data_IF_342485429091
#
_entry.id   IF_342485429091
#
_cell.length_a   1.000
_cell.length_b   1.000
_cell.length_c   1.000
_cell.angle_alpha   90.00
_cell.angle_beta   90.00
_cell.angle_gamma   90.00
#
_symmetry.space_group_name_H-M   'P 1'
#
loop_
_entity.id
_entity.type
_entity.pdbx_description
1 polymer ?
#
# COMPACT_ATOMS: atom_id res chain seq x y z
N UNK A 1 13.43 52.38 10.45
CA UNK A 1 13.49 51.16 11.08
C UNK A 1 13.01 50.23 10.09
N UNK A 2 13.99 49.69 9.30
CA UNK A 2 12.91 48.92 8.21
C UNK A 2 12.49 47.16 8.78
N UNK A 3 11.65 46.91 9.06
CA UNK A 3 11.36 45.55 9.58
C UNK A 3 11.91 44.65 8.63
N UNK A 4 12.60 44.03 8.43
CA UNK A 4 13.00 42.59 7.72
C UNK A 4 12.00 41.53 7.91
N UNK A 5 11.61 41.18 6.65
CA UNK A 5 10.37 40.01 6.49
C UNK A 5 11.17 38.63 6.71
N UNK A 6 10.77 37.97 8.11
CA UNK A 6 10.67 36.33 8.68
C UNK A 6 10.57 35.65 7.79
N UNK A 7 11.84 35.19 6.99
CA UNK A 7 11.95 34.28 5.52
C UNK A 7 11.05 32.66 6.17
N UNK A 8 10.30 32.97 5.72
CA UNK A 8 8.73 31.52 5.37
C UNK A 8 9.41 30.28 4.90
N UNK A 9 10.67 29.85 5.38
CA UNK A 9 11.08 28.54 4.75
C UNK A 9 11.38 27.74 5.74
N UNK A 10 9.95 27.47 6.19
CA UNK A 10 10.43 26.08 6.82
C UNK A 10 9.54 25.15 6.25
N UNK A 11 7.78 25.52 5.82
CA UNK A 11 7.14 24.27 5.01
C UNK A 11 7.49 23.52 4.07
N UNK A 12 8.17 24.24 3.11
CA UNK A 12 9.02 23.68 1.95
C UNK A 12 10.00 22.60 2.02
N UNK A 13 11.03 22.53 3.33
CA UNK A 13 11.08 21.74 3.92
C UNK A 13 10.86 20.10 4.54
N UNK A 14 9.43 20.05 4.96
CA UNK A 14 8.42 19.22 5.02
C UNK A 14 7.93 18.24 4.09
N UNK A 15 7.45 19.05 2.67
CA UNK A 15 6.69 18.90 1.94
C UNK A 15 8.11 18.13 1.43
N UNK A 16 8.99 18.27 1.28
CA UNK A 16 10.45 17.66 0.10
C UNK A 16 10.66 16.57 0.96
N UNK A 17 10.64 16.48 2.51
CA UNK A 17 10.65 15.23 2.80
C UNK A 17 10.00 14.23 3.18
N UNK A 18 9.08 14.34 2.89
CA UNK A 18 7.21 13.76 2.89
C UNK A 18 7.82 12.95 1.00
N UNK A 19 7.92 13.85 0.52
CA UNK A 19 8.25 13.35 -1.03
C UNK A 19 9.60 12.66 -1.02
N UNK A 20 10.42 12.57 -0.73
CA UNK A 20 11.18 11.86 -0.26
C UNK A 20 10.93 10.40 0.06
N UNK A 21 10.22 10.45 1.32
CA UNK A 21 10.29 9.18 1.95
C UNK A 21 8.92 8.52 0.91
N UNK A 22 7.91 9.23 0.53
CA UNK A 22 7.04 8.50 -0.35
C UNK A 22 7.87 8.01 -1.34
N UNK A 23 8.71 8.38 -2.21
CA UNK A 23 9.37 7.93 -3.47
C UNK A 23 10.72 6.69 -2.62
N UNK A 24 10.97 6.74 -1.78
CA UNK A 24 11.99 5.58 -1.10
C UNK A 24 11.18 4.54 -0.71
N UNK A 25 9.85 4.43 -0.45
CA UNK A 25 8.78 3.23 0.05
C UNK A 25 8.20 3.09 -1.32
N UNK A 26 8.41 3.59 -2.44
CA UNK A 26 8.15 3.12 -4.12
C UNK A 26 9.02 2.24 -4.77
N UNK A 27 10.26 3.31 -4.50
CA UNK A 27 11.71 2.37 -4.83
C UNK A 27 11.78 0.78 -4.17
N UNK A 28 11.52 0.79 -2.67
CA UNK A 28 11.49 -0.42 -2.25
C UNK A 28 10.57 -1.14 -2.75
N UNK A 29 9.30 -1.01 -2.87
CA UNK A 29 8.28 -1.37 -3.44
C UNK A 29 8.34 -1.91 -4.86
N UNK A 30 9.04 -1.74 -6.15
CA UNK A 30 9.82 -1.71 -6.87
C UNK A 30 10.77 -2.81 -6.78
N UNK A 31 11.24 -2.75 -6.11
CA UNK A 31 12.76 -3.56 -5.31
C UNK A 31 12.12 -5.11 -5.38
N UNK A 32 11.12 -5.09 -4.07
CA UNK A 32 10.42 -6.35 -4.02
C UNK A 32 9.53 -6.85 -5.33
N UNK A 33 9.12 -6.29 -5.84
CA UNK A 33 8.32 -6.93 -7.22
C UNK A 33 9.51 -7.66 -8.31
N UNK A 34 10.16 -6.75 -8.04
CA UNK A 34 11.54 -7.32 -8.87
C UNK A 34 11.95 -8.78 -8.33
N UNK A 35 12.03 -8.61 -7.38
CA UNK A 35 12.39 -10.10 -6.22
C UNK A 35 11.93 -11.19 -6.47
N UNK A 36 10.07 -11.02 -6.58
CA UNK A 36 9.47 -11.59 -6.19
C UNK A 36 9.43 -12.15 -7.97
N UNK A 37 9.53 -11.67 -8.94
CA UNK A 37 9.88 -11.91 -10.06
C UNK A 37 11.13 -12.79 -10.22
N UNK A 38 11.82 -12.73 -10.05
CA UNK A 38 13.16 -13.17 -10.27
C UNK A 38 12.77 -14.43 -9.12
N UNK A 39 12.31 -14.60 -7.89
CA UNK A 39 12.32 -16.07 -7.58
C UNK A 39 11.41 -17.18 -8.44
N UNK A 40 10.41 -16.81 -9.17
CA UNK A 40 9.46 -17.73 -9.67
C UNK A 40 10.63 -18.40 -10.85
N UNK A 41 11.80 -17.94 -11.56
CA UNK A 41 12.75 -19.36 -12.60
C UNK A 41 13.53 -19.45 -11.73
N UNK A 42 13.91 -18.66 -10.51
CA UNK A 42 14.90 -19.54 -10.11
C UNK A 42 14.57 -20.88 -9.35
N UNK A 43 13.25 -20.49 -8.91
CA UNK A 43 12.84 -21.99 -8.21
C UNK A 43 11.85 -22.77 -9.28
N UNK A 44 11.61 -22.63 -9.90
CA UNK A 44 11.48 -23.66 -11.36
C UNK A 44 12.67 -24.18 -12.08
N UNK A 45 14.01 -23.69 -12.15
CA UNK A 45 15.21 -24.27 -12.31
C UNK A 45 15.31 -25.81 -11.20
N UNK A 46 15.31 -25.37 -10.20
CA UNK A 46 15.80 -26.51 -8.40
C UNK A 46 14.48 -26.74 -7.73
N UNK A 47 13.37 -27.41 -8.48
CA UNK A 47 11.98 -27.42 -7.53
C UNK A 47 12.43 -28.04 -6.38
N UNK A 48 13.45 -28.96 -6.03
CA UNK A 48 13.94 -29.85 -5.05
C UNK A 48 14.32 -28.74 -3.55
N UNK A 49 14.76 -27.40 -4.03
CA UNK A 49 14.85 -26.60 -3.18
C UNK A 49 12.89 -25.76 -2.32
N UNK A 50 12.35 -26.34 -3.15
CA UNK A 50 11.25 -26.15 -2.61
C UNK A 50 10.56 -27.49 -1.93
N UNK A 51 11.05 -28.49 -2.31
CA UNK A 51 10.23 -29.50 -1.57
C UNK A 51 11.39 -30.16 -0.09
N UNK A 52 12.47 -29.74 -0.53
CA UNK A 52 13.38 -29.96 0.82
C UNK A 52 12.77 -28.61 2.33
N UNK A 53 12.54 -27.58 2.04
CA UNK A 53 11.75 -26.33 2.85
C UNK A 53 10.86 -26.85 3.35
N UNK A 54 9.47 -28.01 2.55
CA UNK A 54 8.62 -28.52 3.19
C UNK A 54 8.96 -29.12 4.82
N UNK A 55 9.22 -29.05 5.81
CA UNK A 55 9.15 -30.32 6.62
C UNK A 55 7.85 -30.84 7.18
N UNK A 56 6.98 -30.29 7.23
CA UNK A 56 5.31 -31.04 7.13
C UNK A 56 5.14 -32.03 6.52
N UNK A 57 4.85 -33.87 6.64
CA UNK A 57 5.23 -35.07 5.96
C UNK A 57 3.65 -34.68 5.25
N UNK A 58 2.36 -33.96 6.26
CA UNK A 58 1.09 -33.92 5.65
C UNK A 58 1.40 -33.14 4.42
N UNK A 59 1.78 -32.11 4.76
CA UNK A 59 1.49 -30.70 3.90
C UNK A 59 2.31 -31.20 2.50
N UNK A 60 3.56 -31.85 2.36
CA UNK A 60 4.15 -32.50 1.69
C UNK A 60 3.74 -33.90 0.42
N UNK A 61 3.14 -34.51 1.53
CA UNK A 61 2.24 -35.45 0.31
C UNK A 61 0.79 -35.09 -0.26
N UNK A 62 0.13 -34.09 0.71
CA UNK A 62 -1.17 -32.96 -0.29
C UNK A 62 -0.95 -32.48 -0.96
N UNK A 63 0.01 -31.60 -1.03
CA UNK A 63 0.33 -30.75 -2.05
C UNK A 63 1.51 -30.37 -2.99
N UNK A 64 2.09 -31.58 -3.14
CA UNK A 64 3.80 -31.76 -3.74
C UNK A 64 3.67 -31.91 -4.63
N UNK A 65 3.05 -31.82 -5.89
CA UNK A 65 2.71 -32.18 -7.27
C UNK A 65 2.37 -30.44 -7.60
N UNK A 66 1.37 -29.78 -6.50
CA UNK A 66 1.22 -28.60 -7.19
C UNK A 66 1.84 -27.26 -6.15
N UNK A 67 2.74 -27.72 -5.33
CA UNK A 67 3.93 -26.55 -4.43
C UNK A 67 4.39 -25.43 -5.11
N UNK A 68 4.77 -26.08 -6.37
CA UNK A 68 5.56 -24.86 -7.41
C UNK A 68 4.25 -23.89 -7.76
N UNK A 69 2.72 -24.11 -8.23
CA UNK A 69 1.78 -23.22 -8.06
C UNK A 69 1.05 -22.37 -6.78
N UNK A 70 1.22 -22.97 -5.88
CA UNK A 70 1.12 -22.26 -4.70
C UNK A 70 1.97 -21.18 -4.11
N UNK A 71 3.59 -21.72 -4.59
CA UNK A 71 4.27 -20.44 -4.49
C UNK A 71 4.30 -19.46 -5.53
N UNK A 72 4.00 -19.73 -6.49
CA UNK A 72 3.59 -18.66 -7.35
C UNK A 72 2.24 -17.83 -7.33
N UNK A 73 1.47 -18.52 -6.70
CA UNK A 73 0.23 -17.80 -6.05
C UNK A 73 0.08 -17.06 -5.02
N UNK A 74 1.39 -17.48 -4.04
CA UNK A 74 2.12 -16.83 -3.27
C UNK A 74 2.70 -15.40 -3.87
N UNK A 75 3.59 -15.42 -4.09
CA UNK A 75 4.39 -14.45 -4.75
C UNK A 75 3.95 -13.33 -5.91
N UNK A 76 2.38 -14.06 -6.47
CA UNK A 76 1.61 -13.39 -6.89
C UNK A 76 0.67 -12.32 -5.95
N UNK A 77 0.17 -13.22 -4.95
CA UNK A 77 -0.51 -12.25 -4.08
C UNK A 77 0.47 -11.51 -3.28
N UNK A 78 1.64 -11.59 -3.01
CA UNK A 78 2.95 -10.60 -2.43
C UNK A 78 2.89 -9.03 -3.70
N UNK A 79 2.98 -9.63 -4.88
CA UNK A 79 2.93 -8.63 -6.27
C UNK A 79 1.78 -7.53 -6.17
N UNK A 80 0.37 -8.10 -6.02
CA UNK A 80 -0.55 -7.49 -5.87
C UNK A 80 -0.59 -6.81 -4.80
N UNK A 81 -0.34 -6.97 -3.48
CA UNK A 81 -0.30 -5.88 -2.39
C UNK A 81 0.51 -5.18 -2.92
N UNK A 82 1.83 -5.38 -3.36
CA UNK A 82 3.13 -4.30 -3.76
C UNK A 82 2.40 -3.24 -4.73
N UNK A 83 1.63 -3.78 -5.64
CA UNK A 83 1.01 -2.55 -7.19
C UNK A 83 -0.33 -1.83 -6.25
N UNK A 84 -0.95 -2.58 -5.50
CA UNK A 84 -1.78 -2.05 -4.50
C UNK A 84 -1.19 -0.72 -3.79
N UNK A 85 -0.51 -0.98 -3.56
CA UNK A 85 0.58 -0.30 -2.23
C UNK A 85 1.10 1.35 -3.50
N UNK A 86 1.75 0.70 -4.42
CA UNK A 86 2.09 1.86 -5.34
C UNK A 86 1.32 2.31 -5.78
N UNK A 87 0.16 2.26 -6.36
CA UNK A 87 -1.24 2.54 -6.89
C UNK A 87 -1.47 3.63 -5.22
N UNK A 88 -2.05 3.34 -4.28
CA UNK A 88 -1.88 4.41 -2.59
C UNK A 88 -0.92 5.19 -2.96
N UNK A 89 0.11 5.00 -3.19
CA UNK A 89 1.68 5.98 -2.92
C UNK A 89 1.09 7.09 -4.07
N UNK A 90 0.60 6.62 -5.52
CA UNK A 90 0.73 7.55 -6.30
C UNK A 90 -0.25 8.59 -6.61
N UNK A 91 -1.55 8.11 -5.36
CA UNK A 91 -2.70 8.69 -5.02
C UNK A 91 -1.56 10.21 -4.01
N UNK A 92 -1.15 9.66 -2.70
CA UNK A 92 -0.63 10.05 -2.01
C UNK A 92 0.23 11.33 -2.35
N UNK A 93 1.28 11.14 -3.32
CA UNK A 93 1.96 12.05 -3.75
C UNK A 93 0.96 13.29 -4.81
N UNK A 94 0.82 13.03 -5.62
CA UNK A 94 -0.60 13.63 -6.08
C UNK A 94 -1.24 14.70 -5.03
N UNK A 95 -1.65 14.19 -3.89
CA UNK A 95 -2.43 14.82 -2.54
C UNK A 95 -1.39 15.80 -2.38
N UNK A 96 0.00 15.65 -2.03
CA UNK A 96 1.08 16.12 -1.28
C UNK A 96 1.49 17.28 -2.15
N UNK A 97 1.71 17.06 -3.59
CA UNK A 97 1.86 18.42 -4.90
C UNK A 97 0.72 19.35 -4.76
N UNK A 98 -0.34 18.93 -4.67
CA UNK A 98 -1.90 19.39 -4.39
C UNK A 98 -1.87 20.59 -3.41
N UNK A 99 -1.13 20.14 -2.05
CA UNK A 99 -1.12 20.76 -0.84
C UNK A 99 -0.10 21.43 -0.75
N UNK A 100 1.30 21.64 -1.65
CA UNK A 100 1.95 22.24 -1.65
C UNK A 100 2.12 23.46 -2.39
N UNK A 101 0.37 23.61 -3.33
CA UNK A 101 0.36 24.29 -4.08
C UNK A 101 -0.92 25.44 -3.90
N UNK A 102 -1.20 25.38 -2.20
CA UNK A 102 -1.78 26.76 -1.64
C UNK A 102 -3.30 26.25 -1.71
N UNK A 103 -3.91 25.14 -2.59
CA UNK A 103 -5.33 24.79 -2.40
C UNK A 103 -5.67 23.35 -2.11
N UNK A 104 -5.79 23.01 -0.90
CA UNK A 104 -6.06 21.44 0.03
C UNK A 104 -7.49 21.17 -0.64
N UNK A 105 -8.31 21.87 0.08
CA UNK A 105 -9.24 21.33 -0.45
C UNK A 105 -10.21 21.54 -1.61
N UNK A 106 -10.25 20.72 -2.41
CA UNK A 106 -10.45 20.09 -3.97
C UNK A 106 -11.39 19.44 -3.79
N UNK A 107 -12.91 19.20 -4.55
CA UNK A 107 -13.31 18.18 -5.11
C UNK A 107 -12.40 16.94 -5.47
N UNK A 108 -11.36 16.98 -6.52
CA UNK A 108 -10.40 16.33 -6.98
C UNK A 108 -9.58 15.87 -6.01
N UNK A 109 -9.23 16.64 -5.00
CA UNK A 109 -8.58 15.76 -3.66
C UNK A 109 -9.05 15.37 -3.19
N UNK A 110 -10.75 15.55 -2.40
CA UNK A 110 -11.45 14.82 -1.84
C UNK A 110 -11.55 13.11 -2.78
N UNK A 111 -12.10 13.32 -4.12
CA UNK A 111 -12.07 12.25 -4.79
C UNK A 111 -10.61 11.09 -4.62
N UNK A 112 -9.44 11.81 -4.81
CA UNK A 112 -8.24 11.23 -4.43
C UNK A 112 -8.16 10.31 -3.13
N UNK A 113 -8.44 11.26 -2.11
CA UNK A 113 -8.79 10.28 -0.79
C UNK A 113 -9.37 9.16 -0.73
N UNK A 114 -10.92 9.38 -1.28
CA UNK A 114 -11.80 8.38 -1.45
C UNK A 114 -11.49 6.98 -2.61
N UNK A 115 -10.55 7.40 -3.54
CA UNK A 115 -9.54 6.24 -4.09
C UNK A 115 -8.76 5.49 -2.82
N UNK A 116 -8.15 6.66 -1.68
CA UNK A 116 -6.99 5.58 -1.67
C UNK A 116 -7.80 4.91 -0.53
N UNK A 117 -8.98 5.20 0.92
CA UNK A 117 -9.42 4.56 1.11
C UNK A 117 -9.99 3.28 0.47
N UNK A 118 -10.18 3.08 -0.85
CA UNK A 118 -10.65 2.08 -0.97
C UNK A 118 -9.35 1.11 -1.35
N UNK A 119 -8.23 2.07 -1.64
CA UNK A 119 -6.95 0.62 -2.48
C UNK A 119 -6.79 0.27 -0.51
N UNK A 120 -6.59 0.77 -0.11
CA UNK A 120 -6.34 0.56 1.55
C UNK A 120 -7.35 -0.70 2.28
N UNK A 121 -8.80 -0.38 1.61
CA UNK A 121 -9.81 -1.42 1.93
C UNK A 121 -9.46 -2.71 1.29
N UNK A 122 -9.05 -2.72 0.25
CA UNK A 122 -8.70 -3.73 -0.97
C UNK A 122 -7.38 -4.69 -0.41
N UNK A 123 -6.15 -3.50 0.29
CA UNK A 123 -5.22 -4.04 0.76
C UNK A 123 -5.35 -4.56 1.95
N UNK A 124 -5.95 -4.46 2.86
CA UNK A 124 -6.23 -5.72 4.02
C UNK A 124 -7.48 -6.46 3.72
N UNK A 125 -8.28 -6.86 2.73
CA UNK A 125 -9.28 -7.71 2.88
C UNK A 125 -8.06 -8.64 1.54
N UNK A 126 -7.39 -8.14 0.90
CA UNK A 126 -6.56 -9.13 0.79
C UNK A 126 -5.57 -9.70 1.13
N UNK A 127 -4.49 -9.35 2.36
CA UNK A 127 -3.97 -9.28 3.39
C UNK A 127 -4.76 -10.77 4.48
N UNK A 128 -5.66 -10.56 4.51
CA UNK A 128 -6.52 -11.32 5.23
C UNK A 128 -6.91 -12.65 4.56
N UNK A 129 -7.31 -12.71 2.95
CA UNK A 129 -7.24 -13.73 2.52
C UNK A 129 -5.93 -14.60 2.33
N UNK A 130 -5.11 -13.81 2.42
CA UNK A 130 -3.81 -14.35 2.21
C UNK A 130 -3.40 -15.65 3.60
N UNK A 131 -3.85 -14.51 4.47
CA UNK A 131 -3.14 -15.38 5.76
C UNK A 131 -4.11 -16.21 6.22
N UNK A 132 -5.43 -16.34 5.96
CA UNK A 132 -6.77 -17.28 5.92
C UNK A 132 -5.84 -18.60 5.11
N UNK A 133 -5.37 -18.10 4.01
CA UNK A 133 -4.69 -19.35 3.17
C UNK A 133 -3.77 -19.84 3.41
N UNK A 134 -2.93 -19.18 4.21
CA UNK A 134 -1.46 -19.55 4.83
C UNK A 134 -1.66 -20.61 5.44
N UNK A 135 -2.70 -19.83 6.79
CA UNK A 135 -3.19 -20.89 7.89
C UNK A 135 -3.39 -22.40 7.38
N UNK A 136 -4.17 -22.31 6.20
CA UNK A 136 -4.85 -23.77 5.70
C UNK A 136 -3.65 -24.40 5.03
N UNK A 137 -2.79 -23.82 4.41
CA UNK A 137 -1.55 -24.25 4.02
C UNK A 137 -0.66 -24.88 5.08
N UNK A 138 -0.84 -24.37 6.66
CA UNK A 138 0.10 -25.23 7.34
C UNK A 138 1.81 -23.75 7.45
N UNK A 139 2.30 -24.38 8.99
CA UNK A 139 3.33 -23.44 9.14
C UNK A 139 4.36 -23.49 8.25
N UNK A 140 4.60 -24.25 7.42
CA UNK A 140 5.82 -23.77 6.67
C UNK A 140 5.27 -22.60 5.18
N UNK A 141 4.38 -22.48 5.32
CA UNK A 141 3.47 -20.91 4.04
C UNK A 141 3.72 -19.71 5.01
N UNK A 142 4.12 -19.56 6.27
CA UNK A 142 3.31 -18.50 6.98
C UNK A 142 4.67 -17.35 6.33
N UNK A 143 5.60 -17.64 5.43
CA UNK A 143 5.89 -16.49 4.64
C UNK A 143 5.31 -16.14 3.60
N UNK A 144 4.24 -16.58 3.19
CA UNK A 144 3.06 -15.62 2.34
C UNK A 144 2.69 -14.77 3.40
N UNK A 145 2.47 -14.43 4.38
CA UNK A 145 1.59 -13.58 5.53
C UNK A 145 2.77 -12.26 5.34
N UNK A 146 3.47 -11.77 4.32
CA UNK A 146 3.81 -10.53 4.03
C UNK A 146 2.90 -8.90 4.65
N UNK A 147 3.05 -8.76 5.89
CA UNK A 147 1.72 -8.00 5.97
C UNK A 147 1.51 -7.98 7.58
N UNK A 148 1.67 -9.04 8.70
CA UNK A 148 1.04 -9.35 9.74
C UNK A 148 -0.97 -9.34 9.74
N UNK A 149 -1.11 -9.85 8.84
CA UNK A 149 -2.47 -10.81 9.14
C UNK A 149 -3.68 -9.90 9.13
N UNK A 150 -4.73 -9.64 9.55
CA UNK A 150 -5.40 -8.76 10.22
C UNK A 150 -5.64 -8.04 10.62
N UNK A 151 -5.33 -6.81 10.82
CA UNK A 151 -5.08 -5.57 11.83
C UNK A 151 -6.26 -5.00 11.72
N UNK A 152 -7.02 -4.94 13.30
CA UNK A 152 -7.65 -3.67 13.79
C UNK A 152 -7.39 -2.59 13.83
N UNK A 153 -6.02 -2.45 13.62
CA UNK A 153 -5.32 -0.70 13.29
C UNK A 153 -5.59 -0.10 11.82
N UNK A 154 -5.12 -1.64 10.70
CA UNK A 154 -5.11 -1.06 9.28
C UNK A 154 -7.14 -0.89 9.27
N UNK A 155 -7.97 -1.43 9.59
CA UNK A 155 -9.16 -1.38 9.43
C UNK A 155 -9.65 0.14 10.10
N UNK A 156 -9.53 0.63 11.14
CA UNK A 156 -9.80 1.52 11.68
C UNK A 156 -8.83 2.98 10.74
N UNK A 157 -7.62 2.72 10.34
CA UNK A 157 -6.99 3.45 9.51
C UNK A 157 -8.04 3.98 8.22
N UNK A 158 -8.34 2.33 7.42
CA UNK A 158 -9.16 2.61 6.17
C UNK A 158 -10.55 3.41 6.99
N UNK A 159 -11.31 3.25 7.76
CA UNK A 159 -12.62 3.93 8.25
C UNK A 159 -12.39 5.63 8.13
N UNK A 160 -10.98 6.16 9.15
CA UNK A 160 -10.62 7.24 8.87
C UNK A 160 -10.37 8.10 8.01
N UNK A 161 -9.57 7.10 6.98
CA UNK A 161 -9.83 7.59 5.45
C UNK A 161 -10.90 7.92 4.50
N UNK A 162 -11.79 6.87 4.81
CA UNK A 162 -13.10 7.62 3.99
C UNK A 162 -13.82 9.06 5.10
N UNK A 163 -13.50 8.92 6.32
CA UNK A 163 -14.27 10.10 6.74
C UNK A 163 -13.55 11.10 6.52
N UNK A 164 -12.09 11.23 6.28
CA UNK A 164 -11.39 12.46 5.67
C UNK A 164 -11.96 13.05 4.38
N UNK A 165 -11.82 11.74 3.79
CA UNK A 165 -12.55 11.75 2.29
C UNK A 165 -13.67 12.48 2.41
N UNK A 166 -14.38 12.58 3.18
CA UNK A 166 -16.02 13.06 3.23
C UNK A 166 -15.87 14.73 3.91
N UNK A 167 -14.85 14.69 5.04
CA UNK A 167 -15.02 15.85 5.33
C UNK A 167 -14.13 17.06 4.32
N UNK A 168 -13.67 15.98 3.28
CA UNK A 168 -12.78 16.80 2.34
C UNK A 168 -13.60 17.63 1.34
N UNK A 169 -14.56 16.45 1.34
CA UNK A 169 -15.52 16.59 -0.39
C UNK A 169 -16.37 17.76 0.70
N UNK A 170 -16.99 17.76 1.81
CA UNK A 170 -17.55 18.75 2.34
C UNK A 170 -16.85 20.35 2.56
N UNK A 171 -15.40 20.00 3.17
CA UNK A 171 -15.00 21.20 3.16
C UNK A 171 -14.80 22.47 1.76
N UNK A 172 -14.93 21.35 0.50
CA UNK A 172 -14.44 21.85 -1.07
C UNK A 172 -15.75 22.32 -1.11
N UNK A 173 -17.00 22.00 -0.75
CA UNK A 173 -18.40 22.58 -1.11
C UNK A 173 -18.76 23.74 -0.80
N UNK A 174 -18.13 23.97 1.22
CA UNK A 174 -18.34 25.34 1.37
C UNK A 174 -17.46 25.88 0.97
N UNK A 175 -16.00 25.99 0.32
CA UNK A 175 -15.16 26.92 -0.03
C UNK A 175 -16.03 27.33 -1.72
N UNK A 176 -16.50 26.82 -2.21
CA UNK A 176 -17.42 26.77 -3.59
C UNK A 176 -18.00 27.49 -3.29
N UNK A 177 -19.06 27.81 -2.29
CA UNK A 177 -20.03 28.91 -1.32
C UNK A 177 -19.48 30.05 -1.29
N UNK A 178 -17.95 29.94 -0.94
CA UNK A 178 -17.32 31.36 0.08
C UNK A 178 -16.90 32.13 -1.31
N UNK A 179 -15.96 31.14 -2.69
CA UNK A 179 -15.71 31.83 -3.84
C UNK A 179 -17.54 32.26 -3.89
N UNK A 180 -18.65 32.01 -3.89
CA UNK A 180 -19.34 32.72 -4.96
C UNK A 180 -20.24 33.79 -4.15
N UNK A 181 -19.75 33.96 -3.15
CA UNK A 181 -20.01 35.64 -2.57
C UNK A 181 -19.29 37.00 -2.70
N UNK A 182 -18.34 36.77 -3.17
CA UNK A 182 -17.14 37.46 -4.07
C UNK A 182 -17.52 38.47 -4.97
#
# INVERSE_FOLDING_TARGET
>A
MTARPARARPARGLFALAQAAVQAVRAMCWLGILAALLAVPLVAHDRRWLLDSVHDAEAAAAHGNDLFLHFCLGLGAIIALLVLCLLFLRHLLRLLKSAARERPFTHANARRLQRMAWLMLAMELLSILIGAYSAWMGPDFTWMEVGGGMSITGLVAVLMLFVLARVFAVGAAMRDDLDGVI
#
